data_IF_877582184022
#
_entry.id   IF_877582184022
#
_cell.length_a   1.000
_cell.length_b   1.000
_cell.length_c   1.000
_cell.angle_alpha   90.00
_cell.angle_beta   90.00
_cell.angle_gamma   90.00
#
_symmetry.space_group_name_H-M   'P 1'
#
loop_
_entity.id
_entity.type
_entity.pdbx_description
1 polymer ?
#
# COMPACT_ATOMS: atom_id res chain seq x y z
N UNK A 1 -43.38 7.60 29.46
CA UNK A 1 -42.46 7.00 29.85
C UNK A 1 -41.98 5.64 29.17
N UNK A 2 -41.98 5.59 28.07
CA UNK A 2 -41.20 4.45 27.17
C UNK A 2 -40.58 5.18 26.13
N UNK A 3 -40.02 5.92 25.77
CA UNK A 3 -39.71 6.81 24.83
C UNK A 3 -38.09 7.22 25.20
N UNK A 4 -38.28 7.64 26.49
CA UNK A 4 -36.75 7.76 26.75
C UNK A 4 -36.01 6.87 27.38
N UNK A 5 -36.33 6.08 27.56
CA UNK A 5 -35.83 4.65 27.67
C UNK A 5 -34.99 3.67 26.57
N UNK A 6 -35.92 3.97 25.74
CA UNK A 6 -35.86 3.69 23.85
C UNK A 6 -34.73 4.32 23.65
N UNK A 7 -34.49 5.63 23.86
CA UNK A 7 -33.70 6.42 23.18
C UNK A 7 -31.83 6.75 24.05
N UNK A 8 -31.96 6.07 24.98
CA UNK A 8 -31.17 5.87 26.17
C UNK A 8 -30.17 4.45 25.25
N UNK A 9 -31.39 3.50 25.23
CA UNK A 9 -30.55 2.20 24.92
C UNK A 9 -29.86 2.41 23.38
N UNK A 10 -30.35 3.55 22.44
CA UNK A 10 -30.04 3.80 21.16
C UNK A 10 -28.64 4.32 21.21
N UNK A 11 -28.46 4.93 22.12
CA UNK A 11 -27.04 6.12 22.59
C UNK A 11 -26.21 5.20 22.80
N UNK A 12 -26.41 4.10 24.08
CA UNK A 12 -25.82 3.45 24.39
C UNK A 12 -24.78 1.97 23.64
N UNK A 13 -25.97 1.89 22.40
CA UNK A 13 -25.25 1.22 21.39
C UNK A 13 -24.68 1.69 20.32
N UNK A 14 -24.82 2.77 20.31
CA UNK A 14 -24.08 4.22 19.06
C UNK A 14 -22.95 3.99 19.98
N UNK A 15 -22.61 4.06 20.87
CA UNK A 15 -21.52 4.87 21.87
C UNK A 15 -20.52 3.09 22.00
N UNK A 16 -21.42 1.70 22.02
CA UNK A 16 -20.17 0.44 22.09
C UNK A 16 -19.90 0.17 20.35
N UNK A 17 -20.77 0.71 19.41
CA UNK A 17 -20.35 0.81 18.25
C UNK A 17 -19.53 1.98 18.05
N UNK A 18 -19.27 2.93 17.57
CA UNK A 18 -18.42 3.96 18.07
C UNK A 18 -17.18 2.93 18.72
N UNK A 19 -16.82 2.90 20.37
CA UNK A 19 -15.90 2.31 21.01
C UNK A 19 -14.97 0.94 20.04
N UNK A 20 -16.20 -0.02 19.42
CA UNK A 20 -16.03 -0.81 18.98
C UNK A 20 -15.17 -0.39 17.42
N UNK A 21 -15.27 0.70 16.84
CA UNK A 21 -15.18 1.33 15.38
C UNK A 21 -13.63 2.04 15.71
N UNK A 22 -13.47 2.87 17.61
CA UNK A 22 -12.05 2.82 17.41
C UNK A 22 -11.52 2.02 18.20
N UNK A 23 -11.68 0.85 18.69
CA UNK A 23 -10.58 -0.21 18.63
C UNK A 23 -10.26 -1.05 17.61
N UNK A 24 -10.92 -0.57 16.23
CA UNK A 24 -10.34 -0.99 15.25
C UNK A 24 -9.64 -0.16 14.48
N UNK A 25 -9.03 0.98 15.22
CA UNK A 25 -7.37 1.49 15.02
C UNK A 25 -6.47 0.35 14.52
N UNK A 26 -6.49 -0.02 13.80
CA UNK A 26 -5.42 -0.21 12.60
C UNK A 26 -4.32 -0.97 13.11
N UNK A 27 -4.38 -1.69 14.52
CA UNK A 27 -3.56 -2.93 14.40
C UNK A 27 -3.64 -4.17 13.61
N UNK A 28 -3.54 -3.94 12.30
CA UNK A 28 -3.04 -5.02 11.39
C UNK A 28 -1.55 -5.24 11.35
N UNK A 29 -1.38 -6.18 11.53
CA UNK A 29 0.22 -6.92 12.39
C UNK A 29 0.94 -6.14 10.56
N UNK A 30 1.74 -5.52 10.84
CA UNK A 30 2.58 -4.81 9.84
C UNK A 30 4.10 -5.88 9.70
N UNK A 31 3.36 -7.35 9.15
CA UNK A 31 4.07 -8.46 8.88
C UNK A 31 4.50 -9.35 7.41
N UNK A 32 3.87 -7.86 6.72
CA UNK A 32 3.96 -8.34 5.46
C UNK A 32 5.14 -8.08 4.59
N UNK A 33 5.22 -8.36 3.11
CA UNK A 33 6.13 -7.72 2.09
C UNK A 33 5.86 -6.25 1.37
N UNK A 34 6.11 -5.12 1.73
CA UNK A 34 5.65 -3.84 1.24
C UNK A 34 6.75 -3.63 0.45
N UNK A 35 6.01 -3.09 -0.97
CA UNK A 35 6.56 -2.33 -2.50
C UNK A 35 6.33 -1.01 -2.36
N UNK A 36 6.95 -0.25 -2.22
CA UNK A 36 6.55 1.52 -2.36
C UNK A 36 6.54 1.72 -4.09
N UNK A 37 5.95 2.47 -4.76
CA UNK A 37 5.85 3.54 -5.90
C UNK A 37 5.96 4.82 -5.62
N UNK A 38 6.91 5.54 -5.41
CA UNK A 38 6.64 6.88 -5.58
C UNK A 38 5.44 7.61 -6.74
N UNK A 39 4.72 8.37 -5.89
CA UNK A 39 3.99 9.17 -7.17
C UNK A 39 3.23 10.42 -6.95
N UNK A 40 3.07 11.36 -7.71
CA UNK A 40 2.25 12.79 -7.72
C UNK A 40 1.29 12.03 -8.85
N UNK A 41 0.95 11.68 -9.16
CA UNK A 41 -0.15 11.69 -10.03
C UNK A 41 -0.45 11.91 -11.57
N UNK A 42 0.69 13.03 -11.71
CA UNK A 42 1.00 13.66 -12.80
C UNK A 42 0.98 12.92 -13.80
N UNK A 43 2.00 11.87 -13.30
CA UNK A 43 2.50 10.57 -14.35
C UNK A 43 2.22 8.80 -13.39
N UNK A 44 0.87 8.72 -14.36
CA UNK A 44 0.52 7.38 -13.15
C UNK A 44 1.17 6.05 -14.24
N UNK A 45 1.81 5.70 -15.22
CA UNK A 45 2.33 4.62 -16.28
C UNK A 45 3.34 4.21 -15.32
N UNK A 46 4.04 4.38 -14.35
CA UNK A 46 4.81 3.48 -13.41
C UNK A 46 3.88 2.62 -12.39
N UNK A 47 2.89 3.52 -11.66
CA UNK A 47 2.13 3.31 -10.74
C UNK A 47 0.98 2.06 -11.30
N UNK A 48 0.06 2.51 -12.86
CA UNK A 48 -0.31 1.26 -13.33
C UNK A 48 0.30 -0.12 -13.69
N UNK A 49 1.61 0.20 -14.05
CA UNK A 49 2.51 -0.71 -14.79
C UNK A 49 2.97 -1.88 -13.47
N UNK A 50 3.19 -1.21 -12.87
CA UNK A 50 3.29 -1.93 -11.11
C UNK A 50 2.13 -2.98 -10.52
N UNK A 51 0.76 -1.79 -10.59
CA UNK A 51 -0.36 -2.60 -9.61
C UNK A 51 -0.56 -3.25 -10.93
N UNK A 52 -0.53 -3.41 -12.40
CA UNK A 52 -0.86 -4.56 -12.90
C UNK A 52 0.17 -5.74 -12.85
N UNK A 53 1.69 -5.85 -12.78
CA UNK A 53 2.36 -6.82 -12.31
C UNK A 53 1.80 -7.26 -10.77
N UNK A 54 1.75 -6.51 -9.85
CA UNK A 54 1.31 -6.76 -8.75
C UNK A 54 0.17 -7.78 -8.55
N UNK A 55 -1.10 -7.28 -9.59
CA UNK A 55 -2.01 -8.21 -9.36
C UNK A 55 -1.95 -9.46 -10.39
N UNK A 56 -1.09 -9.65 -10.97
CA UNK A 56 -0.68 -11.22 -11.94
C UNK A 56 0.22 -12.12 -10.39
N UNK A 57 1.07 -11.07 -9.53
CA UNK A 57 2.72 -12.24 -8.69
C UNK A 57 1.41 -12.48 -7.88
N UNK A 58 0.77 -12.02 -6.99
CA UNK A 58 -0.25 -12.37 -5.33
C UNK A 58 -1.52 -12.21 -6.00
N UNK A 59 -1.92 -13.38 -4.78
CA UNK A 59 -3.38 -13.72 -4.43
C UNK A 59 -4.27 -12.24 -3.72
N UNK A 60 -5.30 -11.99 -3.46
CA UNK A 60 -5.74 -11.47 -2.62
C UNK A 60 -5.38 -11.15 -0.87
N UNK A 61 -5.48 -12.63 -0.58
CA UNK A 61 -5.32 -13.10 0.53
C UNK A 61 -3.39 -12.97 0.96
N UNK A 62 -3.08 -12.44 -0.27
CA UNK A 62 -1.18 -12.70 0.25
C UNK A 62 -0.54 -11.34 1.39
N UNK A 63 -0.34 -12.09 2.34
CA UNK A 63 0.81 -10.87 2.90
C UNK A 63 1.47 -9.56 2.72
N UNK A 64 0.91 -9.40 1.63
CA UNK A 64 2.14 -8.47 0.68
C UNK A 64 1.36 -6.55 0.93
N UNK A 65 1.74 -5.73 0.57
CA UNK A 65 0.92 -4.66 0.15
C UNK A 65 1.82 -3.87 -0.69
N UNK A 66 1.22 -3.17 -2.19
CA UNK A 66 1.51 -2.36 -2.94
C UNK A 66 1.39 -0.85 -2.25
N UNK A 67 2.06 0.10 -1.89
CA UNK A 67 1.80 1.29 -1.14
C UNK A 67 1.99 2.34 -2.25
N UNK A 68 1.52 2.99 -3.19
CA UNK A 68 1.44 4.77 -3.60
C UNK A 68 1.92 5.72 -2.31
N UNK A 69 2.96 6.33 -2.67
CA UNK A 69 3.61 7.01 -1.76
C UNK A 69 3.52 8.47 -2.45
N UNK A 70 3.05 9.46 -1.44
CA UNK A 70 2.80 10.83 -2.04
C UNK A 70 3.61 11.95 -1.70
N UNK A 71 4.07 12.85 -2.56
CA UNK A 71 4.76 13.60 -1.52
C UNK A 71 4.12 14.76 -0.19
N UNK A 72 2.73 14.72 0.04
CA UNK A 72 2.31 15.12 0.92
C UNK A 72 0.99 14.44 1.58
N UNK A 73 0.81 14.77 2.68
CA UNK A 73 -0.31 13.78 3.38
C UNK A 73 -1.56 13.47 1.84
N UNK A 74 -2.10 12.13 2.61
CA UNK A 74 -3.02 11.66 1.45
C UNK A 74 -3.81 12.31 1.68
N UNK A 75 -4.92 12.37 0.62
CA UNK A 75 -6.10 13.13 0.57
C UNK A 75 -7.20 12.54 -0.03
N UNK A 76 -8.24 12.48 0.15
CA UNK A 76 -9.80 11.89 -0.95
C UNK A 76 -9.39 11.89 -2.38
N UNK A 77 -8.42 12.72 -2.77
CA UNK A 77 -8.01 13.06 -4.35
C UNK A 77 -7.02 11.90 -4.58
N UNK A 78 -5.97 11.70 -3.73
CA UNK A 78 -5.15 10.32 -3.78
C UNK A 78 -5.59 9.40 -3.56
N UNK A 79 -6.70 8.84 -2.87
CA UNK A 79 -7.73 7.49 -2.54
C UNK A 79 -8.29 7.28 -4.10
N UNK A 80 -9.05 8.32 -4.71
CA UNK A 80 -9.65 8.60 -5.91
C UNK A 80 -8.67 7.84 -7.16
N UNK A 81 -7.51 8.65 -6.59
CA UNK A 81 -6.55 8.74 -8.29
C UNK A 81 -5.90 6.92 -8.14
N UNK A 82 -5.81 6.51 -6.55
CA UNK A 82 -5.40 4.81 -6.39
C UNK A 82 -6.69 3.87 -7.05
N UNK A 83 -7.94 4.48 -6.33
CA UNK A 83 -9.00 4.12 -7.02
C UNK A 83 -9.03 3.40 -8.16
N UNK A 84 -9.11 4.88 -8.96
CA UNK A 84 -9.25 4.54 -10.38
C UNK A 84 -7.98 3.70 -11.36
N UNK A 85 -6.76 3.71 -10.68
CA UNK A 85 -5.96 2.98 -11.16
C UNK A 85 -6.38 0.74 -10.69
N UNK A 86 -7.08 0.98 -9.67
CA UNK A 86 -7.94 -0.32 -9.15
C UNK A 86 -8.80 -0.76 -10.01
N UNK A 87 -9.95 0.25 -10.61
CA UNK A 87 -10.44 -0.14 -11.88
C UNK A 87 -10.60 -0.30 -12.95
N UNK A 88 -9.23 0.14 -13.38
CA UNK A 88 -8.37 0.09 -14.60
C UNK A 88 -8.63 -1.35 -14.79
N UNK A 89 -8.16 -2.29 -13.15
CA UNK A 89 -7.97 -3.56 -13.49
C UNK A 89 -8.68 -4.89 -14.11
N UNK A 90 -10.08 -4.02 -14.31
CA UNK A 90 -11.56 -4.73 -14.60
C UNK A 90 -11.85 -6.02 -13.84
N UNK A 91 -12.38 -5.53 -12.24
CA UNK A 91 -12.40 -6.84 -11.43
C UNK A 91 -11.24 -7.37 -10.86
N UNK A 92 -9.82 -7.49 -11.16
CA UNK A 92 -8.62 -8.00 -10.16
C UNK A 92 -9.15 -7.88 -8.76
N UNK A 93 -9.45 -9.10 -8.03
CA UNK A 93 -9.04 -8.84 -6.65
C UNK A 93 -7.96 -8.89 -6.47
N UNK A 94 -7.31 -8.15 -5.45
CA UNK A 94 -6.00 -6.96 -5.29
C UNK A 94 -5.56 -7.75 -3.81
N UNK A 95 -4.56 -8.19 -3.48
CA UNK A 95 -3.72 -7.89 -2.04
C UNK A 95 -3.56 -6.45 -1.81
N UNK A 96 -3.26 -6.17 -0.32
CA UNK A 96 -3.75 -4.95 0.21
C UNK A 96 -2.65 -3.59 -0.74
N UNK A 97 -3.45 -2.55 -1.16
CA UNK A 97 -2.92 -1.36 -1.73
C UNK A 97 -3.55 -0.42 -0.61
N UNK A 98 -2.45 0.69 -0.66
CA UNK A 98 -2.68 1.74 0.13
C UNK A 98 -1.88 2.55 -0.50
N UNK A 99 -2.31 4.20 0.12
CA UNK A 99 -1.92 5.42 -0.05
C UNK A 99 -1.18 5.89 1.11
N UNK A 100 0.45 6.55 0.74
CA UNK A 100 0.82 7.08 1.97
C UNK A 100 1.85 8.51 1.93
N UNK A 101 2.08 9.13 3.09
CA UNK A 101 3.46 10.19 2.49
C UNK A 101 4.51 9.77 2.80
N UNK A 102 4.91 10.44 1.66
CA UNK A 102 6.54 10.37 1.73
C UNK A 102 7.85 10.07 3.04
N UNK A 103 6.35 11.19 3.97
CA UNK A 103 7.16 11.16 5.62
C UNK A 103 6.66 9.46 6.47
N UNK A 104 5.64 8.89 6.12
CA UNK A 104 5.31 8.17 6.51
C UNK A 104 6.14 6.62 5.99
N UNK A 105 6.09 6.50 5.00
CA UNK A 105 6.84 5.44 4.08
C UNK A 105 8.38 5.25 3.98
N UNK A 106 8.93 6.43 4.16
CA UNK A 106 10.49 6.73 5.13
C UNK A 106 10.66 6.02 5.91
N UNK A 107 9.65 5.73 7.27
CA UNK A 107 9.48 5.22 8.43
C UNK A 107 9.45 3.70 8.79
N UNK A 108 8.90 3.60 7.53
CA UNK A 108 8.25 2.15 7.82
C UNK A 108 9.09 0.70 6.87
N UNK A 109 9.42 0.16 7.17
CA UNK A 109 9.85 -0.93 6.57
C UNK A 109 9.44 -1.37 5.05
N UNK A 110 10.15 -1.81 4.39
CA UNK A 110 10.08 -1.89 2.51
C UNK A 110 10.67 -3.13 2.02
N UNK A 111 10.44 -3.62 1.39
CA UNK A 111 11.04 -5.23 0.68
C UNK A 111 11.83 -4.09 -0.86
N UNK A 112 10.96 -3.28 -1.47
CA UNK A 112 11.54 -2.76 -2.79
C UNK A 112 10.50 -1.17 -3.38
N UNK A 113 11.69 -0.50 -3.80
CA UNK A 113 10.97 1.16 -4.19
C UNK A 113 11.12 1.22 -5.07
N UNK A 114 10.18 1.95 -5.89
CA UNK A 114 10.47 2.93 -7.10
C UNK A 114 10.49 3.79 -7.04
N UNK A 115 11.31 4.91 -7.52
CA UNK A 115 11.22 6.50 -6.88
C UNK A 115 11.27 7.13 -8.34
N UNK A 116 10.69 7.80 -9.12
CA UNK A 116 10.74 8.37 -10.47
C UNK A 116 11.69 9.34 -10.50
N UNK A 117 12.55 9.70 -11.20
CA UNK A 117 13.04 10.83 -11.22
C UNK A 117 13.23 11.28 -13.17
N UNK A 118 13.71 12.25 -13.44
CA UNK A 118 13.71 12.71 -14.56
C UNK A 118 14.57 12.00 -15.95
N UNK A 119 14.94 10.56 -15.16
CA UNK A 119 15.53 9.87 -16.15
C UNK A 119 14.99 8.62 -16.76
N UNK A 120 13.81 8.63 -17.79
CA UNK A 120 13.08 7.24 -17.98
C UNK A 120 14.01 6.42 -18.22
N UNK A 121 15.34 5.86 -18.51
CA UNK A 121 15.95 4.32 -18.85
C UNK A 121 15.91 4.08 -17.13
N UNK A 122 16.13 5.03 -16.53
CA UNK A 122 16.20 4.58 -15.10
C UNK A 122 14.86 3.91 -14.91
N UNK A 123 13.85 4.91 -14.57
CA UNK A 123 12.97 4.57 -14.22
C UNK A 123 11.99 3.25 -14.83
N UNK A 124 12.42 2.88 -16.23
CA UNK A 124 12.35 1.22 -17.38
C UNK A 124 12.83 0.27 -16.32
N UNK A 125 14.23 0.46 -15.87
CA UNK A 125 14.94 -0.73 -15.16
C UNK A 125 14.79 -0.85 -14.30
N UNK A 126 14.12 0.38 -13.17
CA UNK A 126 14.05 0.11 -11.91
C UNK A 126 12.23 -0.57 -11.35
N UNK A 127 11.46 -0.25 -12.51
CA UNK A 127 10.09 -0.64 -13.15
C UNK A 127 10.26 -2.15 -13.55
N UNK A 128 11.25 -2.61 -14.36
CA UNK A 128 11.46 -4.31 -14.19
C UNK A 128 12.74 -5.11 -12.82
N UNK A 129 13.07 -4.25 -12.21
CA UNK A 129 13.46 -4.66 -11.34
C UNK A 129 12.37 -4.89 -9.99
N UNK A 130 11.59 -4.26 -9.89
CA UNK A 130 11.08 -4.54 -8.86
C UNK A 130 9.59 -5.43 -9.20
N UNK A 131 8.99 -5.74 -10.63
CA UNK A 131 8.18 -6.54 -11.16
C UNK A 131 8.89 -7.99 -11.23
N UNK A 132 10.54 -8.24 -11.43
CA UNK A 132 11.13 -9.22 -11.04
C UNK A 132 11.55 -9.78 -9.49
N UNK A 133 11.47 -8.63 -8.93
CA UNK A 133 11.50 -8.99 -7.24
C UNK A 133 9.73 -9.03 -7.08
N UNK A 134 8.87 -8.83 -7.37
CA UNK A 134 7.65 -9.43 -7.06
C UNK A 134 7.57 -11.05 -7.33
N UNK A 135 7.36 -11.47 -8.37
CA UNK A 135 7.56 -12.58 -8.54
C UNK A 135 8.44 -13.65 -7.79
N UNK A 136 9.48 -12.71 -7.84
CA UNK A 136 10.60 -13.57 -6.82
C UNK A 136 10.07 -14.13 -5.06
N UNK A 137 9.45 -12.98 -4.55
CA UNK A 137 8.74 -12.43 -3.44
C UNK A 137 7.68 -13.57 -3.38
N UNK A 138 6.38 -13.41 -4.51
CA UNK A 138 5.49 -14.85 -4.48
C UNK A 138 6.34 -15.94 -5.03
N UNK A 139 7.32 -16.20 -5.60
CA UNK A 139 7.93 -18.03 -5.29
C UNK A 139 8.25 -18.48 -4.57
N UNK A 140 8.50 -17.34 -3.31
CA UNK A 140 9.45 -17.60 -2.22
C UNK A 140 8.61 -18.01 -0.93
N UNK A 141 7.23 -17.30 -1.15
CA UNK A 141 6.37 -17.69 -0.12
C UNK A 141 5.57 -18.77 -0.02
N UNK A 142 5.75 -18.81 1.42
CA UNK A 142 4.84 -20.33 2.11
C UNK A 142 3.49 -20.28 1.20
N UNK A 143 3.23 -21.70 1.24
CA UNK A 143 1.90 -21.73 1.05
C UNK A 143 0.85 -21.88 1.89
N UNK A 144 1.39 -21.97 3.31
CA UNK A 144 0.06 -22.00 4.37
C UNK A 144 0.44 -20.40 4.78
N UNK A 145 0.73 -19.53 4.14
CA UNK A 145 1.06 -18.17 5.00
C UNK A 145 2.03 -17.57 6.10
N UNK A 146 2.17 -18.72 6.96
CA UNK A 146 2.65 -18.73 8.43
C UNK A 146 4.09 -17.69 8.70
N UNK A 147 4.57 -17.39 7.42
CA UNK A 147 5.75 -16.75 7.78
C UNK A 147 6.22 -15.90 6.51
N UNK A 148 7.07 -14.85 6.51
CA UNK A 148 7.71 -13.56 5.28
C UNK A 148 8.26 -14.78 4.46
N UNK A 149 8.07 -14.28 3.54
CA UNK A 149 8.90 -15.16 2.39
C UNK A 149 10.34 -15.02 2.40
N UNK A 150 11.32 -16.23 2.58
CA UNK A 150 12.91 -16.38 2.77
C UNK A 150 13.28 -14.94 1.99
N UNK A 151 14.08 -13.98 2.57
CA UNK A 151 15.12 -13.45 1.90
C UNK A 151 14.05 -12.21 1.25
N UNK A 152 13.20 -11.72 2.18
CA UNK A 152 12.25 -10.31 2.33
C UNK A 152 13.40 -9.31 2.74
N UNK A 153 13.60 -8.79 2.27
CA UNK A 153 14.31 -7.62 2.99
C UNK A 153 13.34 -6.48 3.59
N UNK A 154 14.27 -5.36 4.34
CA UNK A 154 13.77 -4.13 5.46
C UNK A 154 13.93 -3.29 4.56
N UNK A 155 14.52 -3.04 4.01
CA UNK A 155 14.83 -1.75 3.28
C UNK A 155 16.02 -0.84 3.78
N UNK A 156 16.58 0.01 2.86
CA UNK A 156 17.49 0.96 3.70
C UNK A 156 16.34 2.40 3.60
N UNK A 157 15.79 2.46 4.98
CA UNK A 157 15.19 3.88 5.45
C UNK A 157 15.90 4.87 5.58
N UNK A 158 17.06 5.35 5.37
CA UNK A 158 17.90 6.19 4.98
C UNK A 158 17.88 6.59 3.87
N UNK A 159 18.43 5.45 2.73
CA UNK A 159 18.54 5.47 1.47
C UNK A 159 17.26 6.22 0.64
N UNK A 160 16.01 5.59 1.28
CA UNK A 160 14.70 5.75 0.39
C UNK A 160 14.53 7.04 1.09
N UNK A 161 14.21 7.45 2.16
CA UNK A 161 13.91 9.05 2.31
C UNK A 161 15.05 9.93 1.53
N UNK A 162 16.66 9.98 1.26
CA UNK A 162 16.82 10.76 0.78
C UNK A 162 16.63 10.93 -1.02
N UNK A 163 16.33 9.69 -1.70
CA UNK A 163 15.62 9.23 -2.71
C UNK A 163 14.57 9.76 -2.82
N UNK A 164 13.14 9.67 -1.85
CA UNK A 164 12.28 10.50 -1.93
C UNK A 164 12.15 11.91 -2.13
N UNK A 165 13.34 12.35 -1.69
CA UNK A 165 13.74 13.73 -1.24
C UNK A 165 14.32 14.48 -2.50
N UNK A 166 14.33 13.31 -3.73
CA UNK A 166 14.97 13.88 -5.06
C UNK A 166 14.36 13.65 -6.47
N UNK A 167 12.93 13.01 -5.87
CA UNK A 167 11.75 12.54 -6.48
C UNK A 167 11.62 13.98 -7.83
N UNK A 168 11.23 13.24 -8.62
CA UNK A 168 10.80 14.20 -9.66
C UNK A 168 10.06 13.58 -10.70
N UNK A 169 8.50 13.79 -10.83
CA UNK A 169 7.37 12.93 -12.41
C UNK A 169 7.68 13.78 -13.14
#
# INVERSE_FOLDING_TARGET
MSDEKSLSAIAARLQELKAQAETVETDSPATGVRFIVATDWSDAAAALATLRAYSAAFTPDAPVELCFAVPHEPGEVDEECAAILIEGLNGAALASVSVASFDEVSNTPYDCAIIPTSNPSLLVTEVGALITRMFDIARSMPEDGSSLPKGANQGDRAALHKRLGEFSA
#
